data_IF_058790352379
#
_entry.id   IF_058790352379
#
_cell.length_a   1.000
_cell.length_b   1.000
_cell.length_c   1.000
_cell.angle_alpha   90.00
_cell.angle_beta   90.00
_cell.angle_gamma   90.00
#
_symmetry.space_group_name_H-M   'P 1'
#
loop_
_entity.id
_entity.type
_entity.pdbx_description
1 polymer ?
#
# COMPACT_ATOMS: atom_id res chain seq x y z
N UNK A 1 31.03 -1.16 -18.02
CA UNK A 1 30.77 -0.15 -16.89
C UNK A 1 30.34 -0.87 -15.66
N UNK A 2 30.59 -0.34 -14.51
CA UNK A 2 29.78 -0.53 -13.41
C UNK A 2 29.08 -0.54 -13.50
N UNK A 3 27.77 -1.81 -13.22
CA UNK A 3 26.41 -1.53 -12.77
C UNK A 3 26.12 -0.45 -11.62
N UNK A 4 25.48 0.60 -11.98
CA UNK A 4 24.57 1.83 -10.75
C UNK A 4 24.00 0.92 -9.89
N UNK A 5 24.65 1.01 -8.31
CA UNK A 5 23.70 0.69 -7.10
C UNK A 5 22.49 0.71 -7.17
N UNK A 6 22.10 1.99 -7.82
CA UNK A 6 20.38 2.51 -7.74
C UNK A 6 20.08 2.55 -9.07
N UNK A 7 18.81 2.32 -9.44
CA UNK A 7 17.85 2.56 -10.66
C UNK A 7 16.85 3.54 -9.75
N UNK A 8 16.94 4.46 -11.02
CA UNK A 8 15.42 5.25 -11.07
C UNK A 8 14.47 4.51 -11.21
N UNK A 9 13.21 4.71 -10.71
CA UNK A 9 12.30 3.83 -10.97
C UNK A 9 10.99 5.48 -11.11
N UNK A 10 10.18 4.99 -12.09
CA UNK A 10 8.83 5.90 -11.95
C UNK A 10 7.72 5.83 -11.20
N UNK A 11 6.90 6.17 -10.48
CA UNK A 11 6.14 5.76 -9.26
C UNK A 11 4.73 6.81 -9.24
N UNK A 12 3.72 6.34 -9.26
CA UNK A 12 2.86 7.13 -8.82
C UNK A 12 2.37 7.27 -7.22
N UNK A 13 2.34 8.57 -6.68
CA UNK A 13 2.52 8.78 -5.34
C UNK A 13 1.20 9.59 -5.16
N UNK A 14 0.15 9.67 -4.17
CA UNK A 14 -1.05 9.91 -3.73
C UNK A 14 -0.67 11.57 -2.95
N UNK A 15 -1.03 12.55 -2.64
CA UNK A 15 -0.88 13.59 -2.02
C UNK A 15 -2.05 13.22 -1.18
N UNK A 16 -2.29 13.99 -0.09
CA UNK A 16 -3.16 14.24 1.21
C UNK A 16 -4.74 13.75 0.59
N UNK A 17 -5.03 15.03 -0.47
CA UNK A 17 -6.06 14.69 -1.33
C UNK A 17 -6.55 13.41 -1.66
N UNK A 18 -5.60 12.37 -1.86
CA UNK A 18 -5.20 11.81 -2.85
C UNK A 18 -5.52 11.49 -4.37
N UNK A 19 -4.48 12.78 -4.68
CA UNK A 19 -4.76 12.72 -5.65
C UNK A 19 -3.06 12.31 -6.51
N UNK A 20 -3.32 11.32 -7.70
CA UNK A 20 -1.67 10.85 -8.47
C UNK A 20 -1.04 12.08 -8.65
N UNK A 21 -0.11 11.91 -8.50
CA UNK A 21 1.33 12.71 -8.87
C UNK A 21 2.50 11.63 -9.37
N UNK A 22 2.81 11.93 -10.40
CA UNK A 22 4.32 11.25 -11.13
C UNK A 22 5.22 11.91 -10.48
N UNK A 23 6.06 10.74 -10.20
CA UNK A 23 7.36 10.74 -9.18
C UNK A 23 8.30 10.20 -9.66
N UNK A 24 9.52 10.56 -9.13
CA UNK A 24 10.61 9.24 -9.72
C UNK A 24 11.04 9.05 -8.07
N UNK A 25 11.51 7.54 -7.77
CA UNK A 25 12.42 7.07 -6.58
C UNK A 25 13.56 6.28 -7.10
N UNK A 26 14.51 6.02 -6.56
CA UNK A 26 16.24 5.76 -6.59
C UNK A 26 15.78 4.39 -5.44
N UNK A 27 15.72 3.18 -5.98
CA UNK A 27 15.77 1.87 -5.59
C UNK A 27 17.19 1.42 -5.90
N UNK A 28 17.73 0.28 -4.68
CA UNK A 28 18.93 -0.87 -4.94
C UNK A 28 18.33 -1.33 -6.13
N UNK A 29 19.15 -1.60 -7.07
CA UNK A 29 19.06 -2.88 -7.96
C UNK A 29 18.70 -4.14 -7.68
N UNK A 30 17.94 -4.96 -8.09
CA UNK A 30 17.64 -6.19 -7.26
C UNK A 30 18.78 -7.14 -7.08
N UNK A 31 19.60 -7.21 -7.78
CA UNK A 31 20.86 -7.72 -7.97
C UNK A 31 22.21 -7.69 -6.88
N UNK A 32 21.69 -6.57 -6.04
CA UNK A 32 22.60 -5.77 -5.75
C UNK A 32 21.45 -5.56 -4.10
N UNK A 33 20.85 -6.27 -3.46
CA UNK A 33 19.69 -6.55 -2.76
C UNK A 33 19.56 -7.76 -1.32
N UNK A 34 20.43 -7.25 -0.44
CA UNK A 34 21.18 -7.97 0.52
C UNK A 34 20.49 -7.96 1.70
N UNK A 35 20.52 -9.07 2.64
CA UNK A 35 19.58 -8.39 4.06
C UNK A 35 20.37 -6.92 4.49
N UNK A 36 19.66 -6.62 5.54
CA UNK A 36 19.64 -5.36 6.32
C UNK A 36 21.16 -4.73 6.33
N UNK A 37 21.06 -3.60 6.11
CA UNK A 37 22.01 -2.74 5.90
C UNK A 37 21.90 -1.66 6.76
N UNK A 38 22.10 -1.02 7.91
CA UNK A 38 22.11 0.01 8.89
C UNK A 38 22.65 0.64 8.16
N UNK A 39 21.71 1.99 8.00
CA UNK A 39 22.26 3.39 7.01
C UNK A 39 23.41 3.94 8.18
N UNK A 40 24.37 4.87 7.40
CA UNK A 40 25.24 5.76 8.13
C UNK A 40 24.87 6.65 9.19
N UNK A 41 24.79 6.82 9.74
CA UNK A 41 24.75 7.96 10.91
C UNK A 41 24.61 9.44 10.30
N UNK A 42 25.24 9.94 9.29
CA UNK A 42 25.45 11.56 8.92
C UNK A 42 24.05 11.33 7.16
N UNK A 43 23.87 10.21 6.66
CA UNK A 43 22.80 9.82 6.11
C UNK A 43 21.64 9.98 6.98
N UNK A 44 21.61 9.41 7.90
CA UNK A 44 20.47 9.81 8.45
C UNK A 44 19.57 11.23 8.97
N UNK A 45 20.74 11.29 9.89
CA UNK A 45 20.62 12.80 9.58
C UNK A 45 20.20 13.67 8.71
N UNK A 46 20.91 13.96 7.53
CA UNK A 46 20.39 14.41 5.97
C UNK A 46 18.98 13.91 6.12
N UNK A 47 18.33 13.08 5.70
CA UNK A 47 16.87 12.72 5.64
C UNK A 47 15.78 13.47 6.97
N UNK A 48 16.93 13.28 8.12
CA UNK A 48 15.47 13.48 9.05
C UNK A 48 15.41 15.25 9.07
N UNK A 49 16.35 15.93 8.83
CA UNK A 49 16.72 17.45 8.55
C UNK A 49 15.73 17.73 7.21
N UNK A 50 15.65 17.26 6.57
CA UNK A 50 14.67 17.19 5.40
C UNK A 50 13.06 16.90 5.70
N UNK A 51 13.06 16.27 6.52
CA UNK A 51 11.45 15.09 7.06
C UNK A 51 11.15 16.67 7.69
N UNK A 52 11.88 17.34 8.78
CA UNK A 52 11.64 18.26 9.88
C UNK A 52 11.13 19.61 8.95
N UNK A 53 12.15 19.77 8.23
CA UNK A 53 12.17 20.98 6.72
C UNK A 53 10.72 21.29 6.37
N UNK A 54 10.10 20.05 6.02
CA UNK A 54 9.11 19.73 5.06
C UNK A 54 7.55 19.51 6.31
N UNK A 55 7.91 18.80 7.69
CA UNK A 55 6.98 18.77 8.34
C UNK A 55 6.57 17.33 8.45
N UNK A 56 7.57 16.78 7.79
CA UNK A 56 7.43 15.01 7.81
C UNK A 56 7.68 14.14 9.13
N UNK A 57 6.84 13.25 9.71
CA UNK A 57 7.69 12.13 10.78
C UNK A 57 8.68 11.83 10.96
N UNK A 58 9.32 11.43 11.19
CA UNK A 58 11.14 11.18 11.45
C UNK A 58 10.81 9.58 11.88
N UNK A 59 9.74 9.03 12.35
CA UNK A 59 9.27 7.83 12.93
C UNK A 59 9.52 6.93 12.60
N UNK A 60 8.99 6.56 11.33
CA UNK A 60 9.12 5.53 10.48
C UNK A 60 11.11 5.19 10.18
N UNK A 61 11.31 6.73 9.61
CA UNK A 61 13.11 6.75 9.46
C UNK A 61 13.80 5.63 10.91
N UNK A 62 13.59 6.53 11.62
CA UNK A 62 14.11 5.90 12.93
C UNK A 62 14.18 3.81 13.02
N UNK A 63 12.61 3.70 12.60
CA UNK A 63 12.16 2.35 13.33
C UNK A 63 12.98 1.38 11.94
N UNK A 64 13.05 2.09 10.91
CA UNK A 64 14.06 1.15 9.79
C UNK A 64 15.21 1.09 9.72
N UNK A 65 16.25 2.38 10.59
CA UNK A 65 17.19 2.42 10.80
C UNK A 65 18.01 1.57 12.01
N UNK A 66 16.66 1.05 13.03
CA UNK A 66 16.86 0.09 13.64
C UNK A 66 16.81 -1.46 13.43
N UNK A 67 16.16 -1.25 11.91
CA UNK A 67 16.05 -2.52 11.48
C UNK A 67 14.63 -3.73 12.56
N UNK A 68 14.20 -2.40 12.89
CA UNK A 68 12.49 -2.33 13.43
C UNK A 68 11.81 -2.72 12.55
N UNK A 69 11.16 -3.88 12.50
CA UNK A 69 9.55 -3.99 11.26
C UNK A 69 8.65 -2.90 11.78
N UNK A 70 9.03 -1.66 11.22
CA UNK A 70 7.90 -0.74 11.98
C UNK A 70 7.12 -1.24 11.98
N UNK A 71 6.34 -1.10 13.22
CA UNK A 71 5.19 -1.27 13.47
C UNK A 71 4.28 -0.32 12.53
N UNK A 72 3.39 -0.87 11.50
CA UNK A 72 2.97 0.24 10.42
C UNK A 72 2.26 0.82 11.31
N UNK A 73 2.62 2.33 11.28
CA UNK A 73 2.01 3.46 11.99
C UNK A 73 0.78 3.63 11.70
N UNK A 74 0.31 3.27 10.57
CA UNK A 74 -0.90 3.04 9.55
C UNK A 74 -1.94 2.21 10.09
N UNK A 75 -2.49 1.88 11.21
CA UNK A 75 -3.47 0.51 11.87
C UNK A 75 -4.40 -0.01 10.94
N UNK A 76 -4.94 0.87 9.74
CA UNK A 76 -6.19 0.71 8.92
C UNK A 76 -6.08 -0.01 7.74
N UNK A 77 -7.17 -0.68 7.47
CA UNK A 77 -7.09 -1.59 5.96
C UNK A 77 -8.35 -1.12 5.75
N UNK A 78 -8.56 -0.86 4.10
CA UNK A 78 -10.12 -0.38 3.20
C UNK A 78 -9.92 -1.93 2.36
N UNK A 79 -11.15 -2.62 2.83
CA UNK A 79 -11.78 -3.67 1.92
C UNK A 79 -12.60 -3.08 1.03
N UNK A 80 -12.81 -3.84 -0.45
CA UNK A 80 -13.89 -3.11 -0.92
C UNK A 80 -14.27 -3.97 -1.98
N UNK A 81 -13.82 -5.55 -1.78
CA UNK A 81 -14.04 -6.64 -2.64
C UNK A 81 -14.65 -7.43 -1.62
N UNK A 82 -13.90 -8.78 -2.04
CA UNK A 82 -14.39 -10.13 -1.99
C UNK A 82 -13.42 -9.92 0.07
N UNK A 83 -12.69 -9.35 0.50
CA UNK A 83 -12.45 -9.57 1.81
C UNK A 83 -13.31 -8.69 2.84
N UNK A 84 -14.71 -8.05 2.09
CA UNK A 84 -15.39 -7.65 3.38
C UNK A 84 -16.47 -8.24 3.66
N UNK A 85 -17.55 -7.88 5.04
CA UNK A 85 -17.66 -9.09 6.04
C UNK A 85 -18.66 -9.75 5.05
N UNK A 86 -18.98 -10.64 5.22
CA UNK A 86 -19.87 -11.34 4.68
C UNK A 86 -19.45 -12.43 3.01
N UNK A 87 -18.40 -12.04 2.71
CA UNK A 87 -18.15 -11.98 1.35
C UNK A 87 -17.13 -13.37 1.50
N UNK A 88 -16.76 -13.80 -0.09
CA UNK A 88 -15.87 -15.53 0.36
C UNK A 88 -14.39 -15.16 0.93
N UNK A 89 -13.73 -14.22 0.92
CA UNK A 89 -12.29 -13.83 1.29
C UNK A 89 -12.15 -13.26 3.04
N UNK A 90 -13.40 -12.90 3.16
CA UNK A 90 -13.56 -12.15 4.88
C UNK A 90 -12.68 -12.94 5.76
N UNK A 91 -12.73 -14.22 5.58
CA UNK A 91 -11.90 -14.94 6.51
C UNK A 91 -10.21 -14.60 6.96
N UNK A 92 -9.72 -14.04 6.13
CA UNK A 92 -7.99 -13.53 5.38
C UNK A 92 -8.13 -12.33 6.78
N UNK A 93 -9.33 -11.39 7.30
CA UNK A 93 -8.87 -10.31 7.97
C UNK A 93 -9.41 -10.65 9.44
N UNK A 94 -9.83 -12.18 9.42
CA UNK A 94 -10.06 -12.94 10.52
C UNK A 94 -8.66 -13.21 11.11
N UNK A 95 -7.53 -14.35 10.12
CA UNK A 95 -7.00 -14.63 10.32
C UNK A 95 -5.24 -13.57 10.29
N UNK A 96 -5.39 -12.08 10.33
CA UNK A 96 -4.20 -11.31 10.45
C UNK A 96 -4.34 -10.81 11.76
N UNK A 97 -4.65 -11.26 12.61
CA UNK A 97 -4.40 -11.32 14.16
C UNK A 97 -5.39 -10.65 14.76
N UNK A 98 -6.42 -9.92 14.23
CA UNK A 98 -7.67 -9.78 14.87
C UNK A 98 -7.75 -8.27 14.06
N UNK A 99 -8.82 -7.66 13.70
CA UNK A 99 -9.20 -6.54 13.51
C UNK A 99 -10.74 -6.37 13.16
N UNK A 100 -10.53 -5.06 14.15
CA UNK A 100 -12.07 -4.40 14.19
C UNK A 100 -12.87 -3.62 13.16
N UNK A 101 -14.31 -3.97 12.53
CA UNK A 101 -15.15 -3.18 11.53
C UNK A 101 -14.98 -1.16 12.15
N UNK A 102 -14.50 -0.36 11.93
CA UNK A 102 -14.43 0.91 12.13
C UNK A 102 -15.91 1.24 11.40
N UNK A 103 -16.03 1.25 10.09
CA UNK A 103 -17.30 1.53 9.38
C UNK A 103 -17.22 1.32 8.06
N UNK A 104 -18.23 2.03 7.09
CA UNK A 104 -18.15 1.58 5.83
C UNK A 104 -17.41 3.47 5.31
N UNK A 105 -16.88 3.11 4.34
CA UNK A 105 -16.20 4.43 3.78
C UNK A 105 -16.49 4.13 2.25
N UNK A 106 -15.31 5.44 2.09
CA UNK A 106 -15.07 5.21 0.21
C UNK A 106 -13.65 5.79 0.00
N UNK A 107 -12.83 5.03 -1.05
CA UNK A 107 -11.95 5.84 -1.47
C UNK A 107 -12.12 6.26 -3.37
N UNK A 108 -11.35 7.52 -3.82
CA UNK A 108 -11.17 7.53 -4.92
C UNK A 108 -10.59 6.15 -5.84
N UNK A 109 -11.33 6.19 -7.27
CA UNK A 109 -11.18 5.17 -7.57
C UNK A 109 -11.99 4.51 -8.58
N UNK A 110 -11.85 3.66 -9.59
CA UNK A 110 -12.95 2.42 -10.08
C UNK A 110 -12.93 1.30 -10.00
N UNK A 111 -13.77 0.99 -10.06
CA UNK A 111 -14.09 -0.78 -10.08
C UNK A 111 -14.62 -1.13 -11.24
N UNK A 112 -13.42 -1.99 -11.42
CA UNK A 112 -13.64 -3.00 -13.04
C UNK A 112 -13.46 -4.59 -12.47
N UNK A 113 -14.55 -5.37 -13.18
CA UNK A 113 -15.02 -6.37 -13.57
C UNK A 113 -13.85 -7.11 -13.87
N UNK A 114 -13.07 -8.22 -13.45
CA UNK A 114 -11.82 -9.12 -13.92
C UNK A 114 -12.69 -10.32 -13.95
N UNK A 115 -13.61 -10.33 -13.68
CA UNK A 115 -14.89 -11.53 -14.17
C UNK A 115 -14.45 -12.35 -12.60
N UNK A 116 -13.26 -12.85 -11.93
CA UNK A 116 -13.17 -13.74 -10.45
C UNK A 116 -13.31 -12.31 -9.49
N UNK A 117 -13.08 -11.46 -9.86
CA UNK A 117 -12.70 -10.60 -9.22
C UNK A 117 -12.73 -9.10 -9.12
N UNK A 118 -13.61 -7.84 -8.51
CA UNK A 118 -13.48 -6.77 -8.83
C UNK A 118 -11.86 -5.90 -8.24
N UNK A 119 -11.72 -5.16 -9.39
CA UNK A 119 -10.45 -4.42 -9.33
C UNK A 119 -10.14 -2.82 -9.63
N UNK A 120 -9.49 -2.47 -8.02
CA UNK A 120 -9.74 -1.13 -7.89
C UNK A 120 -8.42 -0.70 -8.66
N UNK A 121 -9.56 0.15 -9.47
CA UNK A 121 -7.94 1.11 -10.77
C UNK A 121 -7.79 2.42 -9.97
N UNK A 122 -6.99 3.02 -10.55
CA UNK A 122 -7.32 4.67 -10.27
C UNK A 122 -8.30 5.39 -11.02
N UNK A 123 -8.82 6.38 -10.31
CA UNK A 123 -10.18 7.29 -11.40
C UNK A 123 -10.53 7.81 -10.74
N UNK A 124 -11.56 9.16 -10.85
CA UNK A 124 -12.02 9.93 -10.51
C UNK A 124 -13.37 9.46 -9.48
N UNK A 125 -14.21 8.38 -9.63
CA UNK A 125 -15.37 7.73 -9.21
C UNK A 125 -14.88 7.66 -7.74
N UNK A 126 -15.93 6.39 -6.94
CA UNK A 126 -15.98 7.08 -5.30
C UNK A 126 -16.16 4.90 -5.22
N UNK A 127 -15.40 4.55 -4.66
CA UNK A 127 -15.26 2.85 -4.29
C UNK A 127 -16.12 2.94 -2.76
N UNK A 128 -17.06 2.32 -3.04
CA UNK A 128 -17.56 2.05 -1.04
C UNK A 128 -16.61 0.52 -0.58
N UNK A 129 -16.65 0.66 0.40
CA UNK A 129 -15.79 -0.59 1.22
C UNK A 129 -16.06 -0.55 2.61
N UNK A 130 -15.04 -1.18 3.29
CA UNK A 130 -15.23 -1.32 4.72
C UNK A 130 -13.75 -0.90 5.09
N UNK A 131 -13.55 0.08 6.68
CA UNK A 131 -12.69 0.19 6.75
C UNK A 131 -12.44 -0.53 8.25
N UNK A 132 -10.98 -1.29 8.43
CA UNK A 132 -10.74 -2.45 9.57
C UNK A 132 -9.85 -1.50 10.53
N UNK A 133 -10.04 -1.66 11.49
CA UNK A 133 -8.98 -1.12 12.62
C UNK A 133 -8.02 -2.51 12.84
N UNK A 134 -6.91 -2.61 12.41
CA UNK A 134 -5.92 -4.19 12.76
C UNK A 134 -5.58 -3.73 14.02
N UNK A 135 -5.37 -4.71 15.30
CA UNK A 135 -4.49 -4.80 16.11
C UNK A 135 -2.79 -5.34 16.09
N UNK A 136 -2.80 -5.85 15.01
CA UNK A 136 -1.28 -6.34 14.61
C UNK A 136 -1.35 -5.51 12.89
N UNK A 137 -1.32 -4.74 12.66
CA UNK A 137 -1.10 -3.98 11.21
C UNK A 137 -0.16 -4.86 10.25
N UNK A 138 1.24 -5.25 10.85
CA UNK A 138 2.40 -6.01 10.23
C UNK A 138 1.42 -7.24 10.04
N UNK A 139 1.11 -7.96 10.61
CA UNK A 139 0.32 -9.45 10.76
C UNK A 139 -0.65 -9.53 9.96
N UNK A 140 -1.43 -8.88 9.45
CA UNK A 140 -2.62 -8.24 9.33
C UNK A 140 -2.43 -8.48 7.31
N UNK A 141 -1.09 -7.18 7.07
CA UNK A 141 -0.91 -6.61 5.76
C UNK A 141 -0.04 -7.94 5.25
N UNK A 142 0.98 -8.51 6.02
CA UNK A 142 1.28 -9.80 5.27
C UNK A 142 0.67 -10.86 5.23
N UNK A 143 -0.55 -11.25 6.11
CA UNK A 143 -1.35 -12.34 5.93
C UNK A 143 -2.13 -11.84 4.39
N UNK A 144 -2.84 -10.68 4.36
CA UNK A 144 -3.54 -10.17 2.78
C UNK A 144 -2.44 -9.59 1.75
N UNK A 145 -1.06 -9.12 2.03
CA UNK A 145 -0.13 -9.29 0.79
C UNK A 145 -0.35 -10.97 -0.38
N UNK A 146 0.01 -11.87 0.98
CA UNK A 146 -0.17 -13.02 0.16
C UNK A 146 -1.65 -14.15 -0.45
N UNK A 147 -2.63 -13.02 -0.07
CA UNK A 147 -3.68 -13.37 -0.73
C UNK A 147 -4.14 -12.57 -1.92
N UNK A 148 -3.58 -11.10 -1.68
CA UNK A 148 -3.73 -10.83 -3.27
C UNK A 148 -2.68 -10.58 -4.07
N UNK A 149 -1.74 -11.16 -3.63
CA UNK A 149 -0.50 -11.41 -4.52
C UNK A 149 0.81 -10.37 -4.72
N UNK A 150 0.77 -10.10 -3.61
CA UNK A 150 1.59 -8.66 -3.67
C UNK A 150 3.17 -8.87 -2.81
N UNK A 151 3.91 -8.80 -3.44
CA UNK A 151 5.19 -9.78 -3.16
C UNK A 151 6.39 -9.13 -3.29
N UNK A 152 5.70 -6.96 -3.24
CA UNK A 152 6.91 -6.05 -2.83
C UNK A 152 6.63 -4.89 -3.73
N UNK A 153 6.81 -3.68 -3.50
CA UNK A 153 6.76 -2.88 -4.56
C UNK A 153 7.97 -2.71 -5.09
N UNK A 154 7.93 -2.59 -6.86
CA UNK A 154 8.70 -2.80 -7.88
C UNK A 154 9.02 -4.29 -8.07
N UNK A 155 8.21 -4.96 -7.71
CA UNK A 155 8.28 -6.70 -7.71
C UNK A 155 7.40 -6.88 -8.45
N UNK A 156 7.99 -7.25 -9.83
CA UNK A 156 7.46 -7.81 -11.29
C UNK A 156 6.48 -9.21 -10.56
N UNK A 157 6.47 -9.55 -10.19
CA UNK A 157 5.66 -11.07 -9.46
C UNK A 157 4.81 -10.09 -8.73
N UNK A 158 4.38 -8.96 -7.99
CA UNK A 158 2.92 -8.65 -7.36
C UNK A 158 1.97 -8.75 -8.62
N UNK A 159 1.10 -9.47 -8.01
CA UNK A 159 -0.10 -9.11 -9.08
C UNK A 159 -0.81 -7.56 -8.37
N UNK A 160 -0.96 -7.23 -7.64
CA UNK A 160 -2.03 -5.89 -7.25
C UNK A 160 -0.51 -5.05 -6.41
N UNK A 161 -0.93 -3.72 -6.57
CA UNK A 161 -0.34 -2.34 -5.70
C UNK A 161 -1.24 -2.42 -3.98
N UNK A 162 0.29 -2.71 -3.40
CA UNK A 162 -0.29 -1.96 -2.06
C UNK A 162 0.29 -0.25 -1.48
N UNK A 163 -0.65 0.15 -1.50
CA UNK A 163 -0.72 1.78 -1.36
C UNK A 163 -1.86 2.05 -0.11
N UNK A 164 -1.57 3.41 0.07
CA UNK A 164 -2.35 4.14 1.08
C UNK A 164 -3.05 4.93 0.08
N UNK A 165 -4.20 4.72 0.90
CA UNK A 165 -5.43 5.94 0.51
C UNK A 165 -6.42 6.47 1.91
N UNK A 166 -6.70 7.98 1.07
CA UNK A 166 -7.45 8.66 2.34
C UNK A 166 -9.51 8.09 2.05
N UNK A 167 -9.44 7.29 3.21
CA UNK A 167 -10.79 6.65 3.56
C UNK A 167 -11.60 7.73 3.69
N UNK A 168 -12.64 8.36 2.59
CA UNK A 168 -13.84 8.97 3.41
C UNK A 168 -14.99 8.75 4.15
N UNK A 169 -14.93 8.90 5.45
CA UNK A 169 -15.78 8.40 6.49
C UNK A 169 -17.40 9.38 6.69
N UNK A 170 -18.01 9.29 7.01
CA UNK A 170 -19.51 9.92 7.81
C UNK A 170 -19.01 10.03 8.81
N UNK A 171 -19.34 11.80 9.58
CA UNK A 171 -19.72 12.90 8.89
C UNK A 171 -18.60 13.72 8.08
N UNK A 172 -17.64 13.30 7.62
CA UNK A 172 -16.84 13.72 7.00
C UNK A 172 -15.32 14.12 7.45
N UNK A 173 -14.83 13.10 7.98
CA UNK A 173 -13.46 12.74 8.69
C UNK A 173 -13.09 11.68 7.54
N UNK A 174 -11.69 12.42 7.32
CA UNK A 174 -10.86 11.09 6.60
C UNK A 174 -9.97 10.37 7.29
N UNK A 175 -9.33 8.93 6.63
CA UNK A 175 -8.85 8.22 7.61
C UNK A 175 -7.99 7.39 6.49
N UNK A 176 -6.63 7.54 7.15
CA UNK A 176 -5.74 6.91 5.72
C UNK A 176 -5.41 5.21 6.26
N UNK A 177 -5.41 4.71 5.30
CA UNK A 177 -5.59 3.16 5.09
C UNK A 177 -4.99 2.63 3.74
N UNK A 178 -4.39 1.19 4.32
CA UNK A 178 -4.06 0.76 3.69
C UNK A 178 -5.34 0.23 2.16
N UNK A 179 -4.70 -0.60 1.47
CA UNK A 179 -5.71 -0.73 0.16
C UNK A 179 -4.39 -1.30 -0.66
N UNK A 180 -5.10 -2.02 -1.48
CA UNK A 180 -4.84 -3.21 -2.63
C UNK A 180 -5.31 -2.57 -3.82
N UNK A 181 -4.53 -2.12 -4.77
CA UNK A 181 -5.18 -1.75 -6.39
C UNK A 181 -4.74 -2.66 -7.49
N UNK A 182 -5.21 -2.45 -8.61
CA UNK A 182 -4.56 -3.43 -9.46
C UNK A 182 -3.79 -2.25 -10.46
N UNK A 183 -2.92 -3.13 -11.93
CA UNK A 183 -2.69 -1.90 -12.64
C UNK A 183 -3.93 -2.25 -13.76
N UNK A 184 -4.07 -0.80 -14.94
CA UNK A 184 -4.86 -1.30 -15.94
C UNK A 184 -4.75 -2.30 -16.79
N UNK A 185 -3.10 -2.61 -16.99
CA UNK A 185 -2.42 -3.29 -17.79
C UNK A 185 -2.91 -4.93 -17.89
N UNK A 186 -3.10 -5.17 -16.16
CA UNK A 186 -3.85 -6.58 -16.09
C UNK A 186 -4.89 -7.21 -16.27
N UNK A 187 -6.01 -5.83 -15.89
CA UNK A 187 -7.46 -6.01 -16.59
C UNK A 187 -7.24 -6.87 -17.51
N UNK A 188 -6.62 -5.35 -18.67
CA UNK A 188 -6.61 -5.95 -19.94
C UNK A 188 -6.47 -7.30 -20.52
N UNK A 189 -5.67 -8.29 -19.89
CA UNK A 189 -5.22 -9.03 -19.70
C UNK A 189 -6.34 -10.75 -19.69
N UNK A 190 -7.37 -10.23 -18.48
CA UNK A 190 -8.50 -11.09 -18.37
C UNK A 190 -9.27 -11.25 -19.51
N UNK A 191 -9.45 -11.70 -21.18
CA UNK A 191 -9.77 -11.91 -22.06
C UNK A 191 -11.39 -12.09 -22.00
N UNK A 192 -12.18 -11.73 -22.35
CA UNK A 192 -13.90 -11.61 -23.00
C UNK A 192 -13.79 -13.27 -23.60
N UNK A 193 -14.32 -14.23 -22.77
CA UNK A 193 -14.95 -15.57 -23.52
C UNK A 193 -15.36 -15.16 -24.82
N UNK A 194 -14.67 -15.91 -25.93
CA UNK A 194 -15.09 -15.52 -27.06
C UNK A 194 -16.68 -16.41 -27.39
#
# INVERSE_FOLDING_TARGET
GVPSAYQREEVVVLDEDGRAHEAFTYVVSALRRVGFVAPAPGYVEIVAEGCEALGVSTKMLHAVCENATAEWEIPCVFAYGTLRMGESNHGWIERGGGAELVGLGSVRGVLHDCGAWPAMLHGEGRVVGELWRAESPGVLLRTLDTLEGFAGWGDSQSLVLRGLAPVEMEPGEAVLAWTYRSSASRCEGVGSPG
#
